data_IF_524873266114
#
_entry.id   IF_524873266114
#
_cell.length_a   1.000
_cell.length_b   1.000
_cell.length_c   1.000
_cell.angle_alpha   90.00
_cell.angle_beta   90.00
_cell.angle_gamma   90.00
#
_symmetry.space_group_name_H-M   'P 1'
#
loop_
_entity.id
_entity.type
_entity.pdbx_description
1 polymer ?
#
# COMPACT_ATOMS: atom_id res chain seq x y z
N UNK A 1 -30.85 -61.76 18.22
CA UNK A 1 -31.48 -60.25 18.13
C UNK A 1 -32.63 -60.18 16.78
N UNK A 2 -33.74 -59.22 16.89
CA UNK A 2 -34.12 -59.02 15.54
C UNK A 2 -33.61 -58.32 14.61
N UNK A 3 -34.12 -58.61 13.33
CA UNK A 3 -33.81 -57.48 12.78
C UNK A 3 -34.06 -55.76 12.61
N UNK A 4 -35.42 -55.90 13.58
CA UNK A 4 -35.79 -54.87 13.44
C UNK A 4 -35.27 -53.97 14.56
N UNK A 5 -34.84 -54.73 15.59
CA UNK A 5 -33.77 -53.89 16.61
C UNK A 5 -32.29 -53.77 15.96
N UNK A 6 -31.74 -54.02 14.81
CA UNK A 6 -30.11 -53.59 14.04
C UNK A 6 -30.59 -52.56 13.43
N UNK A 7 -31.88 -52.99 12.47
CA UNK A 7 -32.52 -51.00 12.18
C UNK A 7 -32.44 -50.18 12.64
N UNK A 8 -33.22 -50.21 13.46
CA UNK A 8 -33.44 -49.05 14.42
C UNK A 8 -31.81 -48.46 15.43
N UNK A 9 -31.12 -49.77 15.46
CA UNK A 9 -29.45 -48.91 15.89
C UNK A 9 -28.64 -48.50 14.71
N UNK A 10 -29.01 -48.79 13.68
CA UNK A 10 -28.57 -48.67 12.36
C UNK A 10 -29.15 -46.96 11.99
N UNK A 11 -30.42 -46.82 12.07
CA UNK A 11 -30.47 -45.37 11.96
C UNK A 11 -30.59 -44.54 13.26
N UNK A 12 -30.59 -45.05 14.06
CA UNK A 12 -29.69 -44.08 15.26
C UNK A 12 -28.24 -43.89 15.40
N UNK A 13 -27.66 -44.40 14.79
CA UNK A 13 -26.13 -44.34 14.16
C UNK A 13 -26.14 -43.95 12.94
N UNK A 14 -26.47 -43.29 11.81
CA UNK A 14 -26.78 -42.61 10.58
C UNK A 14 -27.17 -41.15 11.01
N UNK A 15 -28.44 -41.35 12.16
CA UNK A 15 -28.21 -40.19 12.49
C UNK A 15 -27.99 -39.00 13.27
N UNK A 16 -26.91 -39.73 14.03
CA UNK A 16 -25.30 -38.98 15.08
C UNK A 16 -24.20 -38.78 13.65
N UNK A 17 -24.44 -39.71 13.01
CA UNK A 17 -23.18 -39.44 11.83
C UNK A 17 -23.56 -38.03 11.13
N UNK A 18 -24.79 -38.18 10.83
CA UNK A 18 -25.52 -36.74 9.57
C UNK A 18 -25.28 -35.67 10.76
N UNK A 19 -25.90 -35.46 11.88
CA UNK A 19 -25.34 -34.58 13.38
C UNK A 19 -24.03 -34.10 12.71
N UNK A 20 -23.19 -35.07 13.57
CA UNK A 20 -21.60 -34.86 13.41
C UNK A 20 -21.14 -34.25 12.48
N UNK A 21 -21.44 -34.37 11.13
CA UNK A 21 -20.99 -34.22 9.45
C UNK A 21 -21.47 -32.48 9.70
N UNK A 22 -22.67 -32.39 10.12
CA UNK A 22 -23.25 -30.81 9.95
C UNK A 22 -22.45 -29.72 11.31
N UNK A 23 -22.05 -30.66 12.36
CA UNK A 23 -21.50 -30.06 13.39
C UNK A 23 -19.80 -29.62 12.72
N UNK A 24 -19.19 -30.63 12.17
CA UNK A 24 -17.54 -30.54 11.37
C UNK A 24 -18.01 -29.50 10.60
N UNK A 25 -18.87 -29.54 9.31
CA UNK A 25 -18.96 -28.33 8.45
C UNK A 25 -18.84 -27.08 9.40
N UNK A 26 -19.76 -26.53 10.14
CA UNK A 26 -20.04 -25.87 10.63
C UNK A 26 -18.83 -25.12 11.63
N UNK A 27 -18.24 -25.91 12.09
CA UNK A 27 -16.82 -25.66 12.41
C UNK A 27 -15.71 -25.57 11.54
N UNK A 28 -15.76 -26.21 10.42
CA UNK A 28 -15.25 -25.32 9.40
C UNK A 28 -15.11 -24.19 8.66
N UNK A 29 -16.28 -23.97 8.58
CA UNK A 29 -16.82 -22.47 7.99
C UNK A 29 -16.52 -21.72 9.39
N UNK A 30 -16.58 -21.83 10.21
CA UNK A 30 -16.56 -20.97 11.80
C UNK A 30 -14.79 -20.59 11.35
N UNK A 31 -13.84 -21.67 11.38
CA UNK A 31 -12.50 -21.53 11.29
C UNK A 31 -11.83 -21.29 10.31
N UNK A 32 -12.51 -21.23 8.66
CA UNK A 32 -12.42 -20.81 7.34
C UNK A 32 -12.24 -18.97 7.37
N UNK A 33 -13.39 -18.46 8.22
CA UNK A 33 -13.45 -17.27 8.63
C UNK A 33 -12.84 -16.38 9.64
N UNK A 34 -12.52 -17.27 10.99
CA UNK A 34 -12.01 -16.56 12.19
C UNK A 34 -10.51 -16.25 11.61
N UNK A 35 -9.70 -16.90 10.95
CA UNK A 35 -8.41 -17.02 10.29
C UNK A 35 -8.56 -15.46 9.13
N UNK A 36 -8.05 -14.72 9.66
CA UNK A 36 -7.85 -13.63 8.73
C UNK A 36 -6.73 -14.45 7.91
N UNK A 37 -6.96 -13.33 6.29
CA UNK A 37 -5.64 -14.23 5.92
C UNK A 37 -4.67 -13.48 6.24
N UNK A 38 -3.43 -14.31 6.33
CA UNK A 38 -1.91 -13.31 6.64
C UNK A 38 -1.88 -12.06 5.71
N UNK A 39 -2.02 -12.72 4.22
CA UNK A 39 -2.09 -11.58 3.58
C UNK A 39 -2.45 -10.28 3.86
N UNK A 40 -4.24 -10.18 4.40
CA UNK A 40 -4.65 -9.16 4.95
C UNK A 40 -4.04 -8.47 6.20
N UNK A 41 -3.27 -9.54 6.86
CA UNK A 41 -2.76 -9.16 8.34
C UNK A 41 -1.85 -8.15 8.13
N UNK A 42 -0.92 -8.50 6.81
CA UNK A 42 0.67 -8.42 6.20
C UNK A 42 0.16 -6.92 5.62
N UNK A 43 -0.88 -6.48 4.56
CA UNK A 43 -1.38 -5.53 3.81
C UNK A 43 -1.30 -4.03 4.95
N UNK A 44 -2.38 -5.09 6.12
CA UNK A 44 -3.06 -4.02 7.01
C UNK A 44 -1.44 -3.19 7.89
N UNK A 45 -0.60 -4.08 8.32
CA UNK A 45 0.68 -3.84 9.01
C UNK A 45 1.54 -2.69 8.17
N UNK A 46 1.97 -3.96 6.98
CA UNK A 46 2.23 -2.64 5.64
C UNK A 46 1.85 -1.31 5.61
N UNK A 47 0.65 -1.09 5.87
CA UNK A 47 -0.01 -0.10 5.76
C UNK A 47 0.59 0.94 7.39
N UNK A 48 0.08 0.25 8.24
CA UNK A 48 0.32 1.05 9.05
C UNK A 48 2.06 1.39 9.34
N UNK A 49 3.04 0.94 8.90
CA UNK A 49 4.26 0.86 8.91
C UNK A 49 4.32 1.82 8.13
N UNK A 50 3.93 2.09 6.84
CA UNK A 50 4.32 2.86 6.43
C UNK A 50 3.48 4.54 6.85
N UNK A 51 2.92 4.30 7.07
CA UNK A 51 1.76 5.77 7.97
C UNK A 51 3.04 6.45 9.02
N UNK A 52 3.44 5.16 9.98
CA UNK A 52 4.40 5.58 11.42
C UNK A 52 5.49 6.35 10.83
N UNK A 53 6.06 5.22 10.20
CA UNK A 53 7.34 5.65 9.26
C UNK A 53 7.25 7.70 8.94
N UNK A 54 6.49 7.39 8.08
CA UNK A 54 6.03 9.04 7.50
C UNK A 54 6.02 10.07 8.07
N UNK A 55 5.48 9.62 9.51
CA UNK A 55 5.25 10.46 10.37
C UNK A 55 6.28 10.81 11.27
N UNK A 56 7.11 9.58 11.58
CA UNK A 56 8.50 9.50 12.22
C UNK A 56 9.73 10.65 11.10
N UNK A 57 9.56 10.24 10.05
CA UNK A 57 10.49 11.16 9.36
C UNK A 57 10.39 12.84 9.48
N UNK A 58 9.00 12.76 9.19
CA UNK A 58 8.70 14.12 8.92
C UNK A 58 9.21 15.19 10.67
N UNK A 59 9.05 14.36 11.88
CA UNK A 59 9.50 15.02 12.59
C UNK A 59 11.29 15.04 13.47
N UNK A 60 11.67 14.43 12.23
CA UNK A 60 13.34 14.35 12.40
C UNK A 60 13.82 15.31 11.10
N UNK A 61 12.45 15.91 10.32
CA UNK A 61 13.39 17.10 9.57
C UNK A 61 13.44 18.26 10.07
N UNK A 62 14.75 18.82 9.97
CA UNK A 62 15.12 20.16 10.80
C UNK A 62 13.87 21.28 9.86
N UNK A 63 13.99 22.47 11.18
CA UNK A 63 12.95 23.51 10.51
C UNK A 63 13.10 24.06 9.09
N UNK A 64 13.88 23.78 8.59
CA UNK A 64 15.22 24.90 7.57
C UNK A 64 14.23 23.70 6.05
N UNK A 65 13.65 22.54 6.06
CA UNK A 65 13.05 21.92 5.09
C UNK A 65 11.82 22.89 4.40
N UNK A 66 11.53 24.08 3.90
CA UNK A 66 10.48 24.29 3.71
C UNK A 66 9.45 23.77 2.70
N UNK A 67 8.74 23.15 3.28
CA UNK A 67 7.97 22.82 2.57
C UNK A 67 6.45 22.96 2.12
N UNK A 68 6.54 23.76 0.99
CA UNK A 68 4.82 24.66 0.38
C UNK A 68 4.31 24.08 0.76
N UNK A 69 2.92 24.84 1.08
CA UNK A 69 2.18 24.38 1.83
C UNK A 69 0.95 23.69 0.55
N UNK A 70 -0.08 22.69 1.16
CA UNK A 70 -0.43 22.00 -0.24
C UNK A 70 -1.71 22.63 -1.17
N UNK A 71 -0.87 23.81 -2.00
CA UNK A 71 -1.52 24.49 -3.06
C UNK A 71 -2.29 23.50 -3.83
N UNK A 72 -3.47 23.27 -3.57
CA UNK A 72 -4.99 22.80 -4.29
C UNK A 72 -4.95 23.36 -5.57
N UNK A 73 -3.68 23.73 -6.79
CA UNK A 73 -3.83 24.37 -8.20
C UNK A 73 -3.98 23.69 -9.08
N UNK A 74 -5.57 23.18 -8.75
CA UNK A 74 -6.25 22.76 -9.93
C UNK A 74 -5.85 23.95 -11.27
N UNK A 75 -5.08 23.58 -12.30
CA UNK A 75 -4.71 24.94 -13.43
C UNK A 75 -3.94 25.43 -13.84
N UNK A 76 -3.01 25.19 -14.85
CA UNK A 76 -2.41 25.76 -15.54
C UNK A 76 -1.77 24.91 -16.50
N UNK A 77 -2.02 25.15 -17.69
CA UNK A 77 -1.39 24.99 -18.91
C UNK A 77 -1.11 23.94 -19.71
N UNK A 78 -1.68 23.05 -20.22
CA UNK A 78 -1.18 22.06 -20.89
C UNK A 78 -0.16 22.57 -21.96
N UNK A 79 0.96 22.08 -21.60
CA UNK A 79 2.69 21.93 -22.70
C UNK A 79 3.40 20.74 -22.55
N UNK A 80 3.02 19.94 -22.53
CA UNK A 80 3.66 18.93 -23.50
C UNK A 80 4.76 18.53 -22.33
N UNK A 81 4.48 17.48 -21.35
CA UNK A 81 4.51 16.21 -20.51
C UNK A 81 4.22 15.97 -19.35
N UNK A 82 4.88 15.13 -18.20
CA UNK A 82 4.60 15.19 -16.60
C UNK A 82 5.34 16.54 -16.39
N UNK A 83 5.16 16.93 -15.14
CA UNK A 83 5.80 17.46 -14.07
C UNK A 83 5.67 16.77 -12.37
N UNK A 84 6.99 17.29 -12.25
CA UNK A 84 7.52 16.42 -10.58
C UNK A 84 6.24 16.99 -9.39
N UNK A 85 5.87 16.12 -9.18
CA UNK A 85 4.65 16.57 -8.05
C UNK A 85 5.04 17.56 -7.41
N UNK A 86 4.06 18.64 -6.68
CA UNK A 86 4.10 19.96 -6.24
C UNK A 86 4.84 20.97 -6.67
N UNK A 87 5.40 20.38 -8.12
CA UNK A 87 6.18 21.79 -8.78
C UNK A 87 6.22 21.72 -10.24
N UNK A 88 7.13 23.02 -10.24
CA UNK A 88 6.37 22.95 -12.24
C UNK A 88 7.84 22.36 -13.30
N UNK A 89 8.88 21.73 -12.17
CA UNK A 89 9.61 21.39 -13.22
C UNK A 89 9.22 19.88 -14.07
N UNK A 90 9.53 20.29 -15.08
CA UNK A 90 9.36 18.57 -16.26
C UNK A 90 10.22 17.72 -16.00
N UNK A 91 9.57 16.69 -16.09
CA UNK A 91 10.26 15.26 -16.15
C UNK A 91 9.90 14.29 -17.45
N UNK A 92 10.24 13.12 -17.30
CA UNK A 92 9.81 12.20 -18.14
C UNK A 92 8.88 11.07 -17.17
N UNK A 93 8.05 10.65 -18.19
CA UNK A 93 6.72 10.13 -17.60
C UNK A 93 8.01 8.62 -16.23
N UNK A 94 8.97 8.31 -17.32
CA UNK A 94 9.53 7.06 -16.20
C UNK A 94 10.17 7.53 -14.79
N UNK A 95 10.31 9.06 -14.63
CA UNK A 95 10.48 9.73 -13.51
C UNK A 95 9.43 9.57 -12.67
N UNK A 96 8.27 9.68 -12.95
CA UNK A 96 6.73 9.72 -12.04
C UNK A 96 6.80 8.15 -11.99
N UNK A 97 6.99 7.27 -12.73
CA UNK A 97 6.86 5.74 -12.39
C UNK A 97 7.73 5.65 -10.91
N UNK A 98 8.71 5.78 -11.07
CA UNK A 98 9.63 5.88 -10.36
C UNK A 98 9.21 5.95 -8.92
N UNK A 99 8.83 7.92 -9.23
CA UNK A 99 8.76 7.75 -7.78
C UNK A 99 7.48 7.63 -7.29
N UNK A 100 6.38 7.17 -7.89
CA UNK A 100 5.03 5.89 -7.82
C UNK A 100 5.92 5.02 -7.01
N UNK A 101 6.61 4.26 -7.24
CA UNK A 101 7.28 3.42 -6.18
C UNK A 101 7.83 3.25 -4.61
N UNK A 102 8.02 5.04 -4.63
CA UNK A 102 8.54 4.69 -3.17
C UNK A 102 7.25 4.75 -2.27
N UNK A 103 7.29 3.50 -1.58
CA UNK A 103 6.46 3.45 -0.92
C UNK A 103 5.61 4.70 0.47
N UNK A 104 6.75 5.49 0.70
CA UNK A 104 6.35 6.10 2.03
C UNK A 104 5.87 7.80 1.72
N UNK A 105 4.94 7.96 1.99
CA UNK A 105 4.59 9.92 0.88
C UNK A 105 5.03 11.01 1.29
N UNK A 106 6.05 10.79 2.47
CA UNK A 106 6.77 11.45 3.06
C UNK A 106 8.26 12.03 2.20
N UNK A 107 8.88 10.49 2.23
CA UNK A 107 9.68 10.15 1.21
C UNK A 107 10.21 10.52 0.03
N UNK A 108 8.87 10.31 -0.76
CA UNK A 108 8.23 10.65 -2.04
C UNK A 108 8.10 12.61 -2.12
N UNK A 109 7.80 12.91 -1.21
CA UNK A 109 7.51 14.32 -1.44
C UNK A 109 8.92 14.92 -1.46
N UNK A 110 9.61 14.35 -0.47
CA UNK A 110 11.10 15.10 -0.07
C UNK A 110 12.09 15.12 -1.08
N UNK A 111 12.33 13.68 -2.11
CA UNK A 111 12.48 13.04 -2.97
C UNK A 111 12.22 14.03 -3.85
N UNK A 112 11.05 14.37 -4.75
CA UNK A 112 10.55 15.35 -5.53
C UNK A 112 10.71 17.53 -5.19
N UNK A 113 10.98 17.31 -4.22
CA UNK A 113 11.35 18.64 -3.52
C UNK A 113 13.16 18.78 -3.83
N UNK A 114 13.51 17.69 -3.42
CA UNK A 114 15.49 17.99 -3.62
C UNK A 114 15.55 17.75 -5.14
N UNK A 115 15.03 17.03 -5.51
CA UNK A 115 15.27 16.97 -7.26
C UNK A 115 15.00 18.25 -7.63
N UNK A 116 13.44 18.72 -7.33
CA UNK A 116 12.93 20.20 -8.14
C UNK A 116 14.28 21.49 -7.75
N UNK A 117 14.95 21.15 -7.10
CA UNK A 117 15.69 22.55 -5.92
C UNK A 117 17.25 22.21 -6.88
N UNK A 118 17.45 20.96 -6.99
CA UNK A 118 18.45 20.39 -7.80
C UNK A 118 18.77 21.04 -9.33
N UNK A 119 17.29 20.77 -9.70
CA UNK A 119 17.28 21.24 -11.27
C UNK A 119 17.43 22.44 -11.64
N UNK A 120 16.67 23.49 -10.36
CA UNK A 120 16.46 25.11 -10.38
C UNK A 120 18.05 25.33 -10.23
N UNK A 121 18.86 24.54 -9.47
CA UNK A 121 20.19 25.20 -8.92
C UNK A 121 20.98 24.93 -10.57
N UNK A 122 20.89 23.84 -11.03
CA UNK A 122 21.32 23.36 -12.23
C UNK A 122 20.86 24.23 -13.60
N UNK A 123 19.77 24.50 -13.75
CA UNK A 123 18.91 25.07 -14.87
C UNK A 123 18.33 23.85 -15.77
N UNK A 124 18.38 23.06 -15.02
CA UNK A 124 17.31 21.66 -15.71
C UNK A 124 16.04 22.05 -16.57
N UNK A 125 15.92 22.04 -18.00
CA UNK A 125 14.25 22.07 -18.38
C UNK A 125 13.75 20.52 -18.38
N UNK A 126 14.19 19.64 -18.60
CA UNK A 126 13.71 18.73 -18.24
C UNK A 126 14.38 17.69 -17.02
N UNK A 127 13.69 16.80 -16.41
CA UNK A 127 14.68 15.83 -15.54
C UNK A 127 13.98 14.32 -16.19
N UNK A 128 15.45 13.75 -16.62
CA UNK A 128 15.38 12.58 -17.22
C UNK A 128 15.88 12.02 -15.56
N UNK A 129 15.84 9.91 -16.36
CA UNK A 129 16.10 9.26 -15.04
C UNK A 129 17.15 9.11 -14.38
N UNK A 130 18.45 9.92 -15.43
CA UNK A 130 19.92 9.70 -14.67
C UNK A 130 20.09 10.75 -13.60
N UNK A 131 19.45 11.82 -14.29
CA UNK A 131 19.29 12.99 -14.09
C UNK A 131 18.82 12.89 -11.84
N UNK A 132 17.31 12.42 -11.96
CA UNK A 132 16.48 11.37 -11.14
C UNK A 132 17.58 11.27 -10.09
N UNK A 133 18.10 9.59 -10.71
CA UNK A 133 18.96 9.31 -9.92
C UNK A 133 19.92 9.65 -8.87
N UNK A 134 20.78 10.64 -9.66
CA UNK A 134 21.72 11.85 -9.14
C UNK A 134 21.63 12.49 -8.04
N UNK A 135 20.09 13.35 -8.15
CA UNK A 135 20.07 14.22 -7.67
C UNK A 135 19.16 13.65 -6.01
N UNK A 136 18.56 12.33 -6.58
CA UNK A 136 17.81 11.49 -5.16
C UNK A 136 18.51 11.09 -4.28
N UNK A 137 19.72 11.09 -4.32
CA UNK A 137 20.98 10.59 -3.58
C UNK A 137 20.76 11.33 -2.52
N UNK A 138 20.96 10.74 -1.06
CA UNK A 138 21.27 11.56 0.44
C UNK A 138 22.55 11.57 0.78
#
# INVERSE_FOLDING_TARGET
MSDANLDRRLGALESRFDHLERLLAAIHDKLDRAVPSMDDAKRELQGWVTEYVSLRLQQLVPETCEHPEREVDAGAAAADGPVLPGTRIRCTDEVISRLGRIPIPFVRQMVSQKVAETARAENVGMVDVKFFERAATF
#
